data_IF_512567047643
#
_entry.id   IF_512567047643
#
_cell.length_a   1.000
_cell.length_b   1.000
_cell.length_c   1.000
_cell.angle_alpha   90.00
_cell.angle_beta   90.00
_cell.angle_gamma   90.00
#
_symmetry.space_group_name_H-M   'P 1'
#
loop_
_entity.id
_entity.type
_entity.pdbx_description
1 polymer ?
#
# COMPACT_ATOMS: atom_id res chain seq x y z
N UNK A 1 -23.91 -20.43 33.58
CA UNK A 1 -23.45 -21.92 33.31
C UNK A 1 -23.45 -22.03 32.13
N UNK A 2 -21.96 -22.30 31.18
CA UNK A 2 -20.74 -21.56 31.44
C UNK A 2 -20.01 -21.65 30.26
N UNK A 3 -19.61 -20.43 30.24
CA UNK A 3 -17.71 -20.17 30.60
C UNK A 3 -17.07 -21.29 29.97
N UNK A 4 -16.52 -21.58 28.74
CA UNK A 4 -14.83 -20.95 29.19
C UNK A 4 -13.84 -22.21 29.11
N UNK A 5 -12.48 -22.07 28.70
CA UNK A 5 -11.77 -21.40 28.24
C UNK A 5 -10.67 -21.76 26.76
N UNK A 6 -10.46 -20.97 25.66
CA UNK A 6 -9.75 -21.25 24.91
C UNK A 6 -8.76 -19.09 24.52
N UNK A 7 -8.49 -18.63 25.73
CA UNK A 7 -7.19 -17.65 25.46
C UNK A 7 -6.00 -19.07 25.11
N UNK A 8 -4.85 -18.73 24.07
CA UNK A 8 -4.06 -17.66 24.10
C UNK A 8 -3.68 -16.74 23.32
N UNK A 9 -3.67 -15.61 22.48
CA UNK A 9 -2.89 -14.83 23.32
C UNK A 9 -2.34 -13.46 22.39
N UNK A 10 -2.54 -12.10 22.57
CA UNK A 10 -1.72 -11.32 21.78
C UNK A 10 -1.25 -11.29 20.54
N UNK A 11 -2.43 -10.81 19.72
CA UNK A 11 -1.58 -9.89 18.09
C UNK A 11 -2.21 -9.35 18.05
N UNK A 12 -3.73 -8.50 18.63
CA UNK A 12 -4.18 -7.33 18.12
C UNK A 12 -4.04 -6.23 18.51
N UNK A 13 -2.41 -5.61 18.62
CA UNK A 13 -2.62 -4.28 18.85
C UNK A 13 -0.96 -3.76 18.25
N UNK A 14 -0.27 -4.52 17.31
CA UNK A 14 0.54 -4.07 16.11
C UNK A 14 -0.22 -3.27 15.19
N UNK A 15 -0.54 -1.80 15.14
CA UNK A 15 0.40 -0.68 14.57
C UNK A 15 -0.51 -0.45 13.04
N UNK A 16 -1.58 -0.76 13.07
CA UNK A 16 -2.70 -0.96 11.61
C UNK A 16 -2.38 0.76 11.00
N UNK A 17 -1.25 1.42 10.82
CA UNK A 17 -1.26 2.99 10.31
C UNK A 17 -1.30 2.62 8.61
N UNK A 18 -2.32 2.74 8.36
CA UNK A 18 -3.02 3.03 6.87
C UNK A 18 -3.04 4.05 6.66
N UNK A 19 -2.15 5.00 5.68
CA UNK A 19 -1.77 6.47 5.50
C UNK A 19 -2.77 6.78 4.36
N UNK A 20 -3.89 7.03 4.52
CA UNK A 20 -4.91 7.97 3.16
C UNK A 20 -4.86 7.15 2.09
N UNK A 21 -6.40 6.79 1.70
CA UNK A 21 -6.74 6.71 1.00
C UNK A 21 -6.95 7.57 -0.49
N UNK A 22 -6.17 8.71 -1.12
CA UNK A 22 -7.05 9.60 -2.28
C UNK A 22 -7.53 9.03 -3.11
N UNK A 23 -8.59 9.60 -3.69
CA UNK A 23 -9.56 9.14 -4.70
C UNK A 23 -9.12 10.22 -6.06
N UNK A 24 -8.54 9.57 -7.04
CA UNK A 24 -8.17 10.39 -8.35
C UNK A 24 -9.35 10.94 -9.09
N UNK A 25 -9.23 11.79 -8.87
CA UNK A 25 -10.05 12.49 -10.40
C UNK A 25 -9.79 12.38 -11.88
N UNK A 26 -10.42 11.93 -12.77
CA UNK A 26 -10.29 11.22 -13.62
C UNK A 26 -9.44 11.91 -14.84
N UNK A 27 -8.56 11.66 -15.49
CA UNK A 27 -7.83 11.93 -16.99
C UNK A 27 -6.88 10.75 -17.46
N UNK A 28 -7.93 10.61 -18.68
CA UNK A 28 -7.24 9.86 -19.76
C UNK A 28 -5.98 8.92 -19.88
N UNK A 29 -6.27 7.71 -19.35
CA UNK A 29 -6.23 6.43 -19.12
C UNK A 29 -4.50 5.91 -18.84
N UNK A 30 -4.00 6.12 -17.50
CA UNK A 30 -2.56 5.95 -16.88
C UNK A 30 -2.55 4.72 -16.67
N UNK A 31 -1.29 4.01 -16.02
CA UNK A 31 -0.88 2.81 -16.35
C UNK A 31 -0.90 2.81 -14.70
N UNK A 32 -1.80 1.84 -14.09
CA UNK A 32 -2.00 1.47 -12.92
C UNK A 32 -0.98 0.40 -12.26
N UNK A 33 -0.14 0.05 -10.91
CA UNK A 33 0.49 -0.91 -11.17
C UNK A 33 0.69 -0.72 -9.27
N UNK A 34 0.41 -2.17 -8.52
CA UNK A 34 0.67 -2.33 -7.32
C UNK A 34 2.46 -2.93 -7.51
N UNK A 35 3.03 -2.62 -6.27
CA UNK A 35 4.70 -2.28 -5.99
C UNK A 35 4.87 -2.93 -4.64
N UNK A 36 5.21 -4.07 -4.25
CA UNK A 36 5.49 -4.80 -3.25
C UNK A 36 6.34 -4.70 -2.94
N UNK A 37 7.14 -3.97 -2.08
CA UNK A 37 8.25 -3.40 -1.67
C UNK A 37 9.14 -4.31 0.12
N UNK A 38 10.20 -4.66 -0.67
CA UNK A 38 10.88 -4.94 0.63
C UNK A 38 11.76 -4.32 1.12
N UNK A 39 11.97 -4.13 2.12
CA UNK A 39 13.31 -3.18 2.83
C UNK A 39 13.48 -3.32 4.14
N UNK A 40 14.52 -3.09 5.06
CA UNK A 40 15.00 -3.35 6.21
C UNK A 40 14.00 -2.64 6.99
N UNK A 41 13.50 -3.40 8.21
CA UNK A 41 12.68 -2.88 8.62
C UNK A 41 12.78 -1.47 9.47
N UNK A 42 14.24 -1.44 9.88
CA UNK A 42 14.39 0.06 10.56
C UNK A 42 14.20 1.23 9.24
N UNK A 43 13.84 1.15 8.19
CA UNK A 43 13.97 1.99 6.89
C UNK A 43 12.47 1.77 6.53
N UNK A 44 11.66 1.46 6.75
CA UNK A 44 9.72 1.47 6.51
C UNK A 44 9.27 2.82 6.63
N UNK A 45 9.64 3.38 7.62
CA UNK A 45 9.12 4.77 8.01
C UNK A 45 9.93 6.12 6.75
N UNK A 46 11.12 5.82 6.55
CA UNK A 46 11.78 6.84 5.66
C UNK A 46 11.34 6.51 4.11
N UNK A 47 11.35 4.72 3.64
CA UNK A 47 10.87 4.68 2.80
C UNK A 47 9.26 4.59 2.18
N UNK A 48 8.56 4.64 3.15
CA UNK A 48 7.36 4.45 2.75
C UNK A 48 6.40 6.25 3.34
N UNK A 49 7.52 6.93 3.49
CA UNK A 49 7.57 8.71 3.48
C UNK A 49 8.25 9.07 2.28
N UNK A 50 8.76 8.69 1.50
CA UNK A 50 9.96 9.05 0.52
C UNK A 50 9.08 8.73 -0.86
N UNK A 51 8.07 7.30 -0.92
CA UNK A 51 6.62 6.99 -1.83
C UNK A 51 5.69 7.97 -1.80
N UNK A 52 5.38 8.58 -0.09
CA UNK A 52 4.32 9.56 -0.30
C UNK A 52 4.21 11.12 -0.81
N UNK A 53 6.11 11.41 -1.18
CA UNK A 53 6.02 12.88 -1.60
C UNK A 53 5.70 12.82 -3.06
N UNK A 54 5.77 11.72 -4.20
CA UNK A 54 5.46 11.33 -5.34
C UNK A 54 3.47 11.79 -5.45
N UNK A 55 2.99 12.20 -5.95
CA UNK A 55 1.65 12.47 -6.68
C UNK A 55 1.69 11.61 -7.35
N UNK A 56 2.53 10.17 -8.08
CA UNK A 56 1.64 9.38 -8.82
C UNK A 56 1.73 8.23 -7.74
N UNK A 57 2.15 8.03 -6.37
CA UNK A 57 1.30 7.43 -5.07
C UNK A 57 0.30 7.61 -4.71
N UNK A 58 -1.55 7.07 -5.02
CA UNK A 58 -2.19 6.99 -4.52
C UNK A 58 -2.46 6.86 -3.17
N UNK A 59 -1.69 5.24 -2.54
CA UNK A 59 -1.76 5.05 -1.22
C UNK A 59 -0.39 4.39 -1.01
N UNK A 60 -0.09 4.60 -0.28
CA UNK A 60 1.49 3.62 0.59
C UNK A 60 0.95 2.76 2.03
N UNK A 61 1.03 1.46 2.13
CA UNK A 61 0.73 1.09 3.86
C UNK A 61 2.15 -0.12 4.15
N UNK A 62 2.46 0.12 5.58
CA UNK A 62 3.03 -0.46 5.89
C UNK A 62 2.05 -2.11 5.50
N UNK A 63 3.03 -3.37 5.55
CA UNK A 63 2.13 -4.66 5.52
C UNK A 63 3.28 -5.85 6.27
N UNK A 64 2.67 -6.90 7.00
CA UNK A 64 3.50 -7.99 7.67
C UNK A 64 3.50 -8.72 6.77
N UNK A 65 4.93 -9.52 6.46
CA UNK A 65 5.01 -10.65 5.57
C UNK A 65 6.46 -10.76 5.16
N UNK A 66 6.27 -10.99 3.74
CA UNK A 66 7.74 -11.45 3.07
C UNK A 66 8.09 -9.96 2.81
N UNK A 67 6.83 -8.98 2.30
CA UNK A 67 7.32 -7.55 2.11
C UNK A 67 6.66 -6.91 3.12
N UNK A 68 7.60 -5.54 2.96
CA UNK A 68 7.14 -4.59 4.75
C UNK A 68 6.30 -3.33 3.72
N UNK A 69 6.00 -3.16 2.56
CA UNK A 69 5.59 -1.86 2.25
C UNK A 69 4.86 -2.44 0.65
N UNK A 70 3.51 -1.93 0.81
CA UNK A 70 3.06 -2.14 -0.39
C UNK A 70 2.50 -0.45 -1.45
N UNK A 71 2.64 -0.05 -2.37
CA UNK A 71 2.23 0.80 -2.82
C UNK A 71 1.29 1.17 -3.91
N UNK A 72 0.40 1.65 -4.10
CA UNK A 72 -0.54 1.52 -4.98
C UNK A 72 -0.19 2.93 -6.02
N UNK A 73 0.36 3.20 -7.58
CA UNK A 73 0.47 3.86 -8.44
C UNK A 73 -0.17 4.38 -9.73
N UNK A 74 0.02 5.24 -10.29
CA UNK A 74 -1.09 5.69 -11.12
C UNK A 74 0.23 6.37 -11.85
N UNK A 75 0.40 6.39 -13.51
CA UNK A 75 1.74 7.08 -13.90
C UNK A 75 1.23 6.89 -15.85
N UNK A 76 1.42 7.84 -16.61
CA UNK A 76 0.94 7.98 -18.04
C UNK A 76 1.71 7.13 -19.03
N UNK A 77 2.22 6.38 -18.60
CA UNK A 77 2.44 5.42 -19.10
C UNK A 77 3.96 4.24 -18.42
N UNK A 78 3.88 2.87 -19.50
CA UNK A 78 5.25 2.05 -18.83
C UNK A 78 6.46 3.10 -19.09
N UNK A 79 6.75 3.75 -19.57
CA UNK A 79 8.44 4.10 -19.14
C UNK A 79 8.45 5.16 -18.13
N UNK A 80 7.23 5.91 -17.80
CA UNK A 80 7.47 6.82 -16.92
C UNK A 80 7.39 5.60 -15.44
N UNK A 81 6.30 4.39 -15.75
CA UNK A 81 6.40 3.14 -14.86
C UNK A 81 7.55 2.58 -14.27
N UNK A 82 8.64 2.21 -15.30
CA UNK A 82 9.96 1.87 -15.22
C UNK A 82 10.68 2.80 -14.97
N UNK A 83 10.83 4.18 -14.80
CA UNK A 83 11.68 4.97 -14.58
C UNK A 83 10.93 5.12 -12.82
N UNK A 84 10.24 5.14 -12.57
CA UNK A 84 9.57 5.29 -11.00
C UNK A 84 9.97 4.25 -10.10
N UNK A 85 10.31 3.19 -10.91
CA UNK A 85 10.64 1.90 -9.95
C UNK A 85 12.42 1.07 -10.40
N UNK A 86 12.73 2.54 -11.06
CA UNK A 86 14.67 2.23 -11.65
C UNK A 86 15.13 3.53 -11.00
N UNK A 87 14.79 4.65 -10.54
CA UNK A 87 15.27 5.96 -10.69
C UNK A 87 14.42 6.73 -9.14
N UNK A 88 13.52 6.25 -8.88
CA UNK A 88 12.76 6.98 -7.71
C UNK A 88 13.69 7.12 -6.21
N UNK A 89 13.82 8.48 -5.49
CA UNK A 89 14.21 8.90 -4.28
C UNK A 89 14.35 7.70 -3.57
N UNK A 90 12.74 7.11 -3.32
CA UNK A 90 12.06 6.30 -2.34
C UNK A 90 13.13 4.57 -3.01
N UNK A 91 13.96 4.48 -3.31
CA UNK A 91 14.92 3.28 -3.62
C UNK A 91 15.51 3.01 -2.22
N UNK A 92 15.60 4.44 -1.94
CA UNK A 92 17.25 4.37 -0.94
C UNK A 92 16.95 3.39 0.40
N UNK A 93 17.32 2.14 0.54
CA UNK A 93 17.22 1.28 2.02
C UNK A 93 16.34 -0.29 0.44
N UNK A 94 15.95 0.03 -0.47
CA UNK A 94 15.12 -0.78 -0.86
C UNK A 94 15.77 -1.90 -1.37
N UNK A 95 15.53 -3.10 -1.09
CA UNK A 95 16.08 -4.85 -1.44
C UNK A 95 15.50 -5.05 -2.61
N UNK A 96 13.69 -4.99 -2.83
CA UNK A 96 13.70 -5.44 -4.03
C UNK A 96 11.92 -4.91 -4.05
N UNK A 97 11.78 -4.76 -5.28
CA UNK A 97 10.19 -4.23 -5.97
C UNK A 97 9.70 -5.58 -7.08
N UNK A 98 8.76 -5.86 -6.20
CA UNK A 98 7.70 -6.50 -7.57
C UNK A 98 7.34 -5.54 -7.65
N UNK A 99 6.42 -5.47 -9.36
CA UNK A 99 5.38 -4.47 -9.64
C UNK A 99 4.27 -5.46 -10.89
N UNK A 100 3.30 -5.17 -9.99
CA UNK A 100 1.91 -5.62 -10.74
C UNK A 100 1.22 -4.71 -11.46
N UNK A 101 0.88 -4.82 -12.67
CA UNK A 101 0.43 -4.06 -13.12
C UNK A 101 -1.38 -4.46 -13.11
N UNK A 102 -2.67 -3.88 -12.28
CA UNK A 102 -3.46 -3.19 -12.16
C UNK A 102 -4.42 -3.59 -13.69
N UNK A 103 -4.40 -5.07 -14.28
CA UNK A 103 -5.00 -5.37 -15.55
C UNK A 103 -6.94 -5.11 -15.39
N UNK A 104 -7.53 -3.68 -15.59
CA UNK A 104 -9.01 -3.89 -14.81
C UNK A 104 -9.43 -4.32 -13.78
N UNK A 105 -9.34 -3.51 -12.75
CA UNK A 105 -10.51 -3.73 -11.27
C UNK A 105 -11.71 -4.41 -11.44
N UNK A 106 -11.46 -5.66 -11.48
CA UNK A 106 -12.90 -6.72 -11.36
C UNK A 106 -13.74 -6.42 -10.45
N UNK A 107 -13.66 -6.12 -9.37
CA UNK A 107 -14.13 -5.39 -7.55
C UNK A 107 -13.89 -4.44 -7.43
N UNK A 108 -14.41 -3.24 -7.05
CA UNK A 108 -14.06 -2.49 -5.97
C UNK A 108 -15.10 -1.80 -4.76
N UNK A 109 -14.92 -2.83 -4.05
CA UNK A 109 -16.11 -2.82 -2.83
C UNK A 109 -15.55 -1.38 -2.19
N UNK A 110 -16.47 0.06 -2.31
CA UNK A 110 -15.84 1.33 -1.82
C UNK A 110 -17.19 1.31 -0.29
N UNK A 111 -17.34 0.22 0.40
CA UNK A 111 -18.59 0.45 1.13
C UNK A 111 -18.26 0.04 2.86
N UNK A 112 -17.76 1.23 3.31
CA UNK A 112 -17.31 1.43 4.89
C UNK A 112 -19.18 1.54 5.06
N UNK A 113 -20.12 0.35 5.42
CA UNK A 113 -21.44 0.71 6.17
C UNK A 113 -21.39 1.29 7.96
N UNK A 114 -21.13 2.39 7.63
CA UNK A 114 -21.67 3.00 8.99
C UNK A 114 -22.90 2.91 9.68
N UNK A 115 -22.84 1.47 10.10
CA UNK A 115 -24.14 1.06 11.00
C UNK A 115 -24.12 2.03 12.11
N UNK A 116 -25.11 3.00 12.55
CA UNK A 116 -25.01 3.81 13.26
C UNK A 116 -26.00 3.20 14.11
N UNK A 117 -26.25 2.87 15.10
CA UNK A 117 -26.80 1.97 15.97
C UNK A 117 -28.16 3.20 16.83
N UNK A 118 -29.19 2.59 16.84
CA UNK A 118 -30.25 3.36 17.55
C UNK A 118 -31.01 2.51 18.12
#
# INVERSE_FOLDING_TARGET
MLNEIAQEGGIDQLDRRVIGALQPDVLELPVEALLWIKTRPDEVESTGRALLTSPLVRYAAAITGEYQLVADITVASRAALYEFVTAGEWLSGVELVETCLVVSGLKRSGVTSASTLG
#
